data_IF_661721646688
#
_entry.id   IF_661721646688
#
_cell.length_a   1.000
_cell.length_b   1.000
_cell.length_c   1.000
_cell.angle_alpha   90.00
_cell.angle_beta   90.00
_cell.angle_gamma   90.00
#
_symmetry.space_group_name_H-M   'P 1'
#
loop_
_entity.id
_entity.type
_entity.pdbx_description
1 polymer ?
#
# COMPACT_ATOMS: atom_id res chain seq x y z
N UNK A 1 -15.16 -8.37 37.02
CA UNK A 1 -13.87 -7.70 36.26
C UNK A 1 -13.87 -7.76 35.17
N UNK A 2 -15.00 -8.08 34.83
CA UNK A 2 -15.00 -8.78 32.96
C UNK A 2 -15.12 -7.79 32.16
N UNK A 3 -15.69 -6.95 31.90
CA UNK A 3 -16.20 -5.63 30.61
C UNK A 3 -14.60 -5.05 30.45
N UNK A 4 -13.89 -4.74 31.75
CA UNK A 4 -12.71 -3.72 31.06
C UNK A 4 -11.63 -4.80 30.32
N UNK A 5 -11.69 -5.78 30.75
CA UNK A 5 -10.34 -7.27 30.29
C UNK A 5 -10.70 -7.64 28.70
N UNK A 6 -12.30 -7.84 28.38
CA UNK A 6 -12.81 -7.88 27.14
C UNK A 6 -12.79 -6.88 26.27
N UNK A 7 -13.04 -5.23 26.65
CA UNK A 7 -12.58 -4.09 25.86
C UNK A 7 -11.26 -4.06 25.86
N UNK A 8 -10.61 -4.25 26.69
CA UNK A 8 -8.83 -3.61 26.41
C UNK A 8 -8.29 -5.29 25.23
N UNK A 9 -8.77 -6.46 24.96
CA UNK A 9 -8.45 -7.41 24.37
C UNK A 9 -9.69 -7.29 22.90
N UNK A 10 -10.37 -6.52 22.69
CA UNK A 10 -11.28 -6.05 21.19
C UNK A 10 -10.42 -4.72 20.75
N UNK A 11 -9.86 -3.52 21.67
CA UNK A 11 -9.45 -2.65 21.22
C UNK A 11 -8.39 -2.73 20.51
N UNK A 12 -6.98 -3.72 21.28
CA UNK A 12 -6.01 -4.48 21.10
C UNK A 12 -6.07 -5.39 19.69
N UNK A 13 -7.17 -5.78 19.37
CA UNK A 13 -7.67 -6.48 18.17
C UNK A 13 -7.55 -6.00 17.24
N UNK A 14 -8.26 -4.56 17.11
CA UNK A 14 -8.54 -3.94 16.36
C UNK A 14 -7.75 -2.73 15.79
N UNK A 15 -6.28 -2.47 16.24
CA UNK A 15 -5.64 -1.49 16.73
C UNK A 15 -4.07 -2.95 15.71
N UNK A 16 -4.11 -3.48 16.13
CA UNK A 16 -3.53 -5.03 15.27
C UNK A 16 -3.83 -4.94 13.79
N UNK A 17 -5.07 -5.12 13.86
CA UNK A 17 -5.93 -5.10 12.49
C UNK A 17 -5.28 -4.45 11.56
N UNK A 18 -6.13 -3.16 12.02
CA UNK A 18 -5.58 -1.63 11.56
C UNK A 18 -3.96 -1.65 10.77
N UNK A 19 -2.96 -1.84 12.00
CA UNK A 19 -1.50 -2.02 11.50
C UNK A 19 -0.52 -2.81 10.36
N UNK A 20 -1.75 -4.02 10.45
CA UNK A 20 -1.47 -5.31 9.36
C UNK A 20 -2.47 -4.73 8.03
N UNK A 21 -3.33 -3.97 8.36
CA UNK A 21 -4.06 -3.25 6.75
C UNK A 21 -2.67 -2.32 6.44
N UNK A 22 -2.21 -1.55 7.23
CA UNK A 22 -0.96 -0.37 6.76
C UNK A 22 -0.13 -0.86 5.73
N UNK A 23 0.52 -2.14 6.55
CA UNK A 23 1.75 -2.55 6.50
C UNK A 23 1.94 -3.29 5.02
N UNK A 24 0.80 -4.00 4.25
CA UNK A 24 0.10 -4.39 3.70
C UNK A 24 0.48 -3.47 2.34
N UNK A 25 -1.14 -2.40 2.85
CA UNK A 25 -0.57 -1.36 1.65
C UNK A 25 0.35 -0.65 1.29
N UNK A 26 1.11 -0.65 2.20
CA UNK A 26 3.16 -0.13 2.05
C UNK A 26 3.67 -1.27 1.03
N UNK A 27 3.61 -2.49 1.55
CA UNK A 27 4.52 -3.64 0.77
C UNK A 27 3.86 -3.57 -1.07
N UNK A 28 2.35 -3.45 -1.13
CA UNK A 28 1.84 -3.66 -2.25
C UNK A 28 2.14 -2.06 -3.40
N UNK A 29 2.42 -0.75 -2.85
CA UNK A 29 2.48 -0.06 -3.01
C UNK A 29 4.05 0.25 -3.19
N UNK A 30 5.09 -0.15 -2.68
CA UNK A 30 6.89 -0.64 -2.69
C UNK A 30 6.60 -1.37 -3.78
N UNK A 31 5.93 -2.21 -4.05
CA UNK A 31 5.70 -3.62 -5.41
C UNK A 31 5.55 -2.36 -6.78
N UNK A 32 4.42 -1.79 -6.45
CA UNK A 32 3.85 -0.97 -7.54
C UNK A 32 4.83 0.41 -8.01
N UNK A 33 5.77 0.53 -7.32
CA UNK A 33 6.81 1.40 -7.60
C UNK A 33 8.04 0.55 -8.25
N UNK A 34 8.44 -0.27 -7.54
CA UNK A 34 9.01 -1.26 -8.32
C UNK A 34 9.29 -1.81 -10.08
N UNK A 35 7.76 -1.67 -9.96
CA UNK A 35 7.62 -2.37 -11.46
C UNK A 35 7.40 -1.00 -12.64
N UNK A 36 6.87 0.04 -11.82
CA UNK A 36 6.82 1.22 -12.25
C UNK A 36 8.46 1.93 -12.79
N UNK A 37 9.10 2.07 -12.43
CA UNK A 37 10.45 2.11 -12.47
C UNK A 37 11.21 1.26 -13.71
N UNK A 38 10.90 -0.26 -13.67
CA UNK A 38 11.31 -0.97 -14.83
C UNK A 38 10.27 -1.17 -15.91
N UNK A 39 9.07 -0.56 -16.18
CA UNK A 39 8.45 0.04 -17.11
C UNK A 39 8.99 1.31 -17.87
N UNK A 40 9.12 2.32 -16.98
CA UNK A 40 10.32 3.61 -16.82
C UNK A 40 11.30 3.43 -17.68
N UNK A 41 12.44 2.23 -17.28
CA UNK A 41 13.46 1.66 -18.11
C UNK A 41 13.14 1.14 -19.16
N UNK A 42 11.81 0.33 -19.53
CA UNK A 42 11.86 -0.29 -20.90
C UNK A 42 10.63 0.61 -21.80
N UNK A 43 10.96 2.57 -21.30
CA UNK A 43 10.16 3.31 -22.37
C UNK A 43 8.90 3.27 -22.97
N UNK A 44 8.38 2.41 -21.41
CA UNK A 44 6.43 2.91 -21.63
C UNK A 44 6.10 3.77 -21.53
N UNK A 45 5.00 4.49 -22.37
CA UNK A 45 4.30 5.53 -21.41
C UNK A 45 3.69 5.30 -20.52
N UNK A 46 3.82 6.62 -20.20
CA UNK A 46 3.59 7.23 -18.46
C UNK A 46 1.80 6.63 -18.36
N UNK A 47 0.64 7.01 -19.10
CA UNK A 47 -0.06 6.49 -19.12
C UNK A 47 -0.69 4.49 -19.00
N UNK A 48 -0.20 3.87 -19.64
CA UNK A 48 0.74 2.49 -19.75
C UNK A 48 0.66 2.04 -18.38
N UNK A 49 2.03 2.55 -17.95
CA UNK A 49 2.61 2.46 -16.69
C UNK A 49 1.51 2.60 -15.45
N UNK A 50 1.01 3.87 -15.32
CA UNK A 50 -0.24 3.68 -14.92
C UNK A 50 -1.35 3.00 -14.66
N UNK A 51 -1.51 2.35 -15.59
CA UNK A 51 -2.59 1.10 -15.55
C UNK A 51 -2.25 0.00 -14.97
N UNK A 52 -0.83 -0.34 -15.39
CA UNK A 52 -0.77 -1.29 -15.09
C UNK A 52 -0.01 -1.48 -13.69
N UNK A 53 0.05 -0.20 -13.20
CA UNK A 53 0.77 -0.66 -11.48
C UNK A 53 0.19 0.08 -10.70
N UNK A 54 -1.53 0.78 -11.00
CA UNK A 54 -2.52 1.59 -10.39
C UNK A 54 -1.87 3.06 -9.54
N UNK A 55 -0.39 3.45 -10.02
CA UNK A 55 -0.13 4.30 -9.72
C UNK A 55 -0.66 5.72 -10.53
N UNK A 56 -1.08 7.27 -9.86
CA UNK A 56 -0.98 8.42 -10.84
C UNK A 56 -0.27 8.54 -11.38
N UNK A 57 -0.21 8.75 -12.58
CA UNK A 57 0.75 9.38 -13.62
C UNK A 57 1.74 10.58 -12.95
N UNK A 58 1.26 11.64 -12.19
CA UNK A 58 2.14 12.30 -11.39
C UNK A 58 2.86 11.76 -10.39
N UNK A 59 2.85 10.47 -9.49
CA UNK A 59 3.55 9.86 -8.90
C UNK A 59 4.73 9.31 -9.44
N UNK A 60 4.48 8.53 -10.98
CA UNK A 60 5.27 7.88 -12.20
C UNK A 60 6.33 9.09 -12.20
N UNK A 61 5.62 10.35 -12.64
CA UNK A 61 6.60 11.28 -12.97
C UNK A 61 7.65 11.55 -12.04
N UNK A 62 7.21 11.15 -10.84
CA UNK A 62 8.34 12.05 -9.46
C UNK A 62 9.09 10.49 -9.54
N UNK A 63 8.70 9.28 -10.00
CA UNK A 63 9.97 8.38 -9.69
C UNK A 63 10.86 8.31 -10.78
#
# INVERSE_FOLDING_TARGET
MDKAKKEGIAKGRLEERAKLKVEKQKAEHEKAIAVALEFKRMGLPLADIAKGTGLSIEEIEKL
#
